data_IF_144621193473
#
_entry.id   IF_144621193473
#
_cell.length_a   1.000
_cell.length_b   1.000
_cell.length_c   1.000
_cell.angle_alpha   90.00
_cell.angle_beta   90.00
_cell.angle_gamma   90.00
#
_symmetry.space_group_name_H-M   'P 1'
#
loop_
_entity.id
_entity.type
_entity.pdbx_description
1 polymer ?
#
# COMPACT_ATOMS: atom_id res chain seq x y z
N UNK A 1 -11.83 21.68 -9.90
CA UNK A 1 -11.80 19.96 -9.95
C UNK A 1 -11.66 19.37 -11.46
N UNK A 2 -10.09 19.62 -12.31
CA UNK A 2 -10.51 18.72 -12.94
C UNK A 2 -10.06 16.84 -12.84
N UNK A 3 -10.52 15.70 -13.79
CA UNK A 3 -10.27 15.00 -13.23
C UNK A 3 -9.27 14.24 -14.29
N UNK A 4 -8.21 14.07 -13.84
CA UNK A 4 -7.30 13.24 -14.85
C UNK A 4 -7.57 12.31 -14.73
N UNK A 5 -8.05 11.13 -16.25
CA UNK A 5 -8.48 10.27 -16.78
C UNK A 5 -7.12 9.68 -17.04
N UNK A 6 -6.23 9.17 -16.13
CA UNK A 6 -4.90 8.69 -16.19
C UNK A 6 -4.82 7.07 -16.50
N UNK A 7 -5.20 7.12 -17.81
CA UNK A 7 -4.87 5.44 -18.34
C UNK A 7 -3.47 5.36 -17.79
N UNK A 8 -3.19 4.12 -16.84
CA UNK A 8 -1.76 3.68 -16.63
C UNK A 8 -2.09 2.30 -16.47
N UNK A 9 -0.63 2.08 -17.45
CA UNK A 9 -0.22 0.18 -17.70
C UNK A 9 -0.28 -0.38 -16.24
N UNK A 10 -1.01 -0.92 -15.39
CA UNK A 10 -0.38 -2.08 -14.24
C UNK A 10 0.43 -2.68 -14.65
N UNK A 11 1.95 -2.73 -14.60
CA UNK A 11 3.11 -3.93 -14.67
C UNK A 11 2.81 -4.90 -13.69
N UNK A 12 2.84 -6.02 -13.83
CA UNK A 12 3.17 -6.90 -13.23
C UNK A 12 4.76 -6.59 -12.45
N UNK A 13 5.08 -7.38 -10.79
CA UNK A 13 6.37 -6.55 -10.51
C UNK A 13 7.43 -7.08 -11.01
N UNK A 14 7.52 -8.02 -11.77
CA UNK A 14 9.00 -8.10 -12.55
C UNK A 14 8.87 -6.80 -14.56
N UNK A 15 7.61 -6.48 -14.58
CA UNK A 15 7.44 -5.54 -15.55
C UNK A 15 6.81 -5.55 -16.77
N UNK A 16 5.84 -6.88 -16.87
CA UNK A 16 5.15 -7.04 -17.29
C UNK A 16 4.19 -6.15 -17.51
N UNK A 17 3.45 -6.34 -18.84
CA UNK A 17 2.23 -5.05 -18.55
C UNK A 17 0.84 -6.56 -17.97
N UNK A 18 0.06 -6.29 -16.98
CA UNK A 18 -0.78 -7.21 -16.08
C UNK A 18 -2.18 -6.90 -16.42
N UNK A 19 -2.39 -5.17 -16.88
CA UNK A 19 -3.73 -4.97 -16.76
C UNK A 19 -3.50 -3.37 -16.68
N UNK A 20 -4.81 -2.82 -17.62
CA UNK A 20 -4.89 -1.25 -17.96
C UNK A 20 -5.99 -0.87 -16.57
N UNK A 21 -5.42 0.14 -15.60
CA UNK A 21 -6.07 0.47 -14.93
C UNK A 21 -6.79 2.23 -15.36
N UNK A 22 -7.87 2.45 -15.28
CA UNK A 22 -7.86 3.93 -14.70
C UNK A 22 -7.78 4.14 -13.21
N UNK A 23 -8.10 5.03 -12.88
CA UNK A 23 -8.29 5.58 -11.67
C UNK A 23 -9.04 7.29 -11.50
N UNK A 24 -10.48 7.31 -10.81
CA UNK A 24 -10.52 8.75 -10.51
C UNK A 24 -9.91 9.47 -9.12
N UNK A 25 -9.57 10.50 -9.71
CA UNK A 25 -8.51 11.16 -8.94
C UNK A 25 -9.03 12.38 -9.07
N UNK A 26 -9.20 12.95 -7.75
CA UNK A 26 -10.31 14.46 -7.27
C UNK A 26 -8.79 15.55 -7.64
N UNK A 27 -8.77 16.42 -8.40
CA UNK A 27 -7.89 17.39 -8.12
C UNK A 27 -8.09 18.60 -7.28
N UNK A 28 -7.89 18.66 -6.44
CA UNK A 28 -8.37 19.32 -4.86
C UNK A 28 -7.47 20.51 -4.92
N UNK A 29 -8.62 21.96 -4.52
CA UNK A 29 -7.90 23.01 -3.78
C UNK A 29 -8.12 23.14 -2.62
N UNK A 30 -7.67 22.00 -1.85
CA UNK A 30 -8.45 21.95 -0.22
C UNK A 30 -7.37 23.32 0.83
N UNK A 31 -7.94 23.66 1.21
CA UNK A 31 -7.74 24.53 2.36
C UNK A 31 -7.12 23.96 3.71
N UNK A 32 -6.10 24.04 4.40
CA UNK A 32 -5.87 22.91 5.57
C UNK A 32 -6.46 24.31 6.76
N UNK A 33 -7.05 23.40 7.40
CA UNK A 33 -8.09 24.37 8.87
C UNK A 33 -9.22 24.66 8.57
N UNK A 34 -9.43 24.67 7.23
CA UNK A 34 -10.82 25.07 6.55
C UNK A 34 -11.83 24.02 6.05
N UNK A 35 -10.89 22.96 4.78
CA UNK A 35 -11.81 21.83 4.61
C UNK A 35 -11.07 20.05 5.24
N UNK A 36 -10.03 20.58 5.62
CA UNK A 36 -9.45 19.29 6.44
C UNK A 36 -8.15 20.01 7.39
N UNK A 37 -8.15 19.32 8.63
CA UNK A 37 -7.51 19.34 9.81
C UNK A 37 -5.82 18.83 9.64
N UNK A 38 -6.15 17.02 9.48
CA UNK A 38 -5.20 16.40 9.85
C UNK A 38 -5.00 14.90 8.60
N UNK A 39 -3.69 15.49 7.92
CA UNK A 39 -3.52 14.14 6.91
C UNK A 39 -2.79 13.51 6.86
N UNK A 40 -1.87 13.10 8.08
CA UNK A 40 -0.73 12.00 8.57
C UNK A 40 -1.36 10.73 8.49
N UNK A 41 -0.97 9.90 7.20
CA UNK A 41 -0.84 8.24 7.63
C UNK A 41 0.78 7.81 7.84
N UNK A 42 0.74 7.23 9.11
CA UNK A 42 2.01 6.82 9.35
C UNK A 42 2.86 5.54 8.29
N UNK A 43 4.14 5.69 7.90
CA UNK A 43 4.29 4.97 7.00
C UNK A 43 5.31 3.62 7.66
N UNK A 44 5.37 2.63 7.62
CA UNK A 44 6.70 1.86 8.66
C UNK A 44 7.99 2.21 8.20
N UNK A 45 8.68 2.42 9.47
CA UNK A 45 10.17 2.83 9.31
C UNK A 45 10.96 1.73 8.58
N UNK A 46 11.98 2.23 8.10
CA UNK A 46 12.98 1.09 6.91
C UNK A 46 13.48 0.17 8.72
N UNK A 47 13.38 0.66 9.25
CA UNK A 47 14.10 -0.11 10.61
C UNK A 47 13.63 -1.06 11.23
N UNK A 48 11.97 -0.80 11.46
CA UNK A 48 11.50 -2.05 11.78
C UNK A 48 11.43 -2.77 10.93
N UNK A 49 11.02 -2.25 9.74
CA UNK A 49 10.92 -3.20 8.15
C UNK A 49 12.22 -4.51 8.41
N UNK A 50 13.43 -3.56 8.15
CA UNK A 50 14.88 -4.58 8.48
C UNK A 50 14.79 -5.84 9.82
N UNK A 51 14.22 -4.96 10.96
CA UNK A 51 14.05 -5.72 11.89
C UNK A 51 13.12 -6.71 11.58
N UNK A 52 11.82 -7.06 10.87
CA UNK A 52 11.02 -7.59 10.39
C UNK A 52 11.44 -9.00 9.67
N UNK A 53 12.33 -8.65 9.06
CA UNK A 53 13.03 -9.45 8.08
C UNK A 53 14.09 -10.35 8.70
N UNK A 54 15.14 -9.40 9.54
CA UNK A 54 15.79 -10.23 10.43
C UNK A 54 15.07 -11.37 11.36
N UNK A 55 13.69 -11.49 11.76
CA UNK A 55 12.67 -12.20 12.69
C UNK A 55 12.74 -13.27 11.50
N UNK A 56 11.80 -12.85 10.73
CA UNK A 56 11.47 -13.77 9.73
C UNK A 56 12.66 -14.50 8.93
N UNK A 57 13.85 -14.12 8.65
CA UNK A 57 14.93 -15.05 8.31
C UNK A 57 15.68 -15.87 9.49
N UNK A 58 15.81 -15.40 10.67
CA UNK A 58 16.66 -16.47 12.01
C UNK A 58 15.26 -17.15 12.76
N UNK A 59 14.29 -16.78 12.07
CA UNK A 59 13.01 -17.67 12.76
C UNK A 59 12.50 -18.64 11.80
N UNK A 60 12.87 -18.71 10.64
CA UNK A 60 12.39 -19.50 9.65
C UNK A 60 11.05 -19.41 9.39
N UNK A 61 10.34 -18.55 9.67
CA UNK A 61 8.50 -18.48 9.46
C UNK A 61 8.53 -17.82 8.21
N UNK A 62 6.70 -17.99 8.27
CA UNK A 62 6.27 -17.25 7.09
C UNK A 62 5.62 -16.12 6.70
N UNK A 63 5.76 -15.37 5.37
CA UNK A 63 5.99 -14.14 5.18
C UNK A 63 5.40 -13.76 3.84
N UNK A 64 4.52 -13.08 3.45
CA UNK A 64 3.18 -13.21 3.07
C UNK A 64 3.03 -11.46 2.78
N UNK A 65 2.47 -11.26 1.88
CA UNK A 65 1.95 -9.94 1.05
C UNK A 65 0.44 -9.85 1.16
N UNK A 66 -0.10 -8.84 1.55
CA UNK A 66 -1.31 -8.67 0.97
C UNK A 66 -1.45 -7.17 0.74
N UNK A 67 -2.36 -6.95 -0.76
CA UNK A 67 -2.46 -5.98 -1.62
C UNK A 67 -4.28 -5.53 -1.42
N UNK A 68 -4.88 -4.38 -0.60
CA UNK A 68 -5.76 -4.02 -0.06
C UNK A 68 -6.25 -3.56 -1.52
N UNK A 69 -7.59 -4.01 -1.87
CA UNK A 69 -8.01 -3.72 -3.44
C UNK A 69 -8.80 -2.24 -2.78
N UNK A 70 -8.46 -0.86 -3.62
CA UNK A 70 -9.06 0.05 -3.48
C UNK A 70 -9.08 0.67 -1.85
N UNK A 71 -8.41 0.60 -1.23
CA UNK A 71 -7.80 1.04 0.16
C UNK A 71 -8.32 2.45 0.71
N UNK A 72 -8.51 3.17 -0.25
CA UNK A 72 -9.19 4.68 0.26
C UNK A 72 -11.00 4.76 0.34
N UNK A 73 -11.67 3.80 -0.71
CA UNK A 73 -12.41 3.79 -0.61
C UNK A 73 -13.08 2.66 0.74
N UNK A 74 -12.45 1.98 1.37
CA UNK A 74 -12.36 1.71 2.53
C UNK A 74 -12.81 2.47 3.62
N UNK A 75 -12.18 3.66 3.69
CA UNK A 75 -12.03 4.80 4.80
C UNK A 75 -13.19 5.33 4.84
N UNK A 76 -14.06 6.18 5.51
CA UNK A 76 -15.37 6.69 5.49
C UNK A 76 -14.80 8.41 5.66
N UNK A 77 -14.87 9.26 5.29
CA UNK A 77 -14.85 10.39 5.09
C UNK A 77 -15.79 10.95 6.25
N UNK A 78 -14.83 11.72 7.01
CA UNK A 78 -15.46 12.83 8.51
C UNK A 78 -16.36 14.01 7.76
N UNK A 79 -15.45 14.61 7.06
CA UNK A 79 -15.51 15.75 6.59
C UNK A 79 -16.24 15.91 4.92
N UNK A 80 -17.45 16.47 4.87
CA UNK A 80 -18.48 16.86 3.68
C UNK A 80 -17.74 17.59 2.61
N UNK A 81 -17.39 16.61 1.91
CA UNK A 81 -16.37 16.83 0.40
C UNK A 81 -17.53 16.73 -0.62
N UNK A 82 -17.02 17.78 -1.69
CA UNK A 82 -17.77 17.63 -3.05
C UNK A 82 -17.19 17.72 -4.02
N UNK A 83 -17.33 17.17 -4.85
CA UNK A 83 -16.66 17.18 -6.67
C UNK A 83 -17.41 17.68 -7.29
N UNK A 84 -16.74 17.68 -8.60
CA UNK A 84 -17.78 18.25 -9.65
C UNK A 84 -18.21 16.30 -10.62
N UNK A 85 -19.23 16.28 -11.22
CA UNK A 85 -18.92 15.29 -11.77
C UNK A 85 -18.11 15.09 -13.16
N UNK A 86 -17.68 13.90 -13.03
CA UNK A 86 -16.78 13.12 -13.92
C UNK A 86 -17.33 13.68 -15.48
N UNK A 87 -15.93 14.03 -16.02
CA UNK A 87 -16.15 14.19 -17.82
C UNK A 87 -17.32 12.90 -18.45
N UNK A 88 -18.39 12.81 -19.07
CA UNK A 88 -18.94 11.89 -19.77
C UNK A 88 -19.94 11.37 -18.39
N UNK A 89 -19.85 11.58 -17.19
CA UNK A 89 -21.05 10.83 -16.07
C UNK A 89 -21.93 11.77 -15.82
N UNK A 90 -22.16 13.21 -16.41
CA UNK A 90 -23.05 13.77 -16.53
C UNK A 90 -24.75 13.89 -16.41
N UNK A 91 -25.34 13.69 -15.41
CA UNK A 91 -26.72 13.28 -15.78
C UNK A 91 -27.34 14.35 -16.20
N UNK A 92 -27.96 13.73 -17.53
CA UNK A 92 -28.98 14.92 -18.13
C UNK A 92 -29.25 15.71 -17.54
N UNK A 93 -29.57 17.11 -17.84
CA UNK A 93 -30.50 18.07 -17.50
C UNK A 93 -30.12 18.46 -15.53
N UNK A 94 -29.04 17.91 -15.51
CA UNK A 94 -28.07 18.01 -13.75
C UNK A 94 -26.60 18.55 -14.46
N UNK A 95 -26.37 18.66 -15.38
CA UNK A 95 -24.65 19.37 -15.70
C UNK A 95 -24.09 20.11 -14.23
N UNK A 96 -25.07 21.19 -13.49
CA UNK A 96 -25.15 21.85 -12.93
C UNK A 96 -24.77 20.99 -11.75
N UNK A 97 -24.62 20.23 -11.39
CA UNK A 97 -24.79 19.33 -9.88
C UNK A 97 -23.27 18.77 -9.87
N UNK A 98 -23.27 18.87 -8.41
CA UNK A 98 -22.20 17.75 -7.96
C UNK A 98 -22.32 16.76 -6.94
N UNK A 99 -21.20 16.38 -7.01
CA UNK A 99 -21.16 15.25 -6.31
C UNK A 99 -20.54 14.95 -4.63
N UNK A 100 -21.82 14.60 -3.69
CA UNK A 100 -21.37 14.26 -2.29
C UNK A 100 -20.22 13.20 -2.06
N UNK A 101 -19.22 13.41 -2.00
CA UNK A 101 -18.18 11.59 -1.60
C UNK A 101 -18.59 11.11 -0.41
N UNK A 102 -19.05 10.34 -0.27
CA UNK A 102 -19.14 9.64 1.16
C UNK A 102 -17.60 8.71 1.58
N UNK A 103 -17.00 8.61 0.35
CA UNK A 103 -15.45 7.70 0.46
C UNK A 103 -14.40 8.28 0.43
N UNK A 104 -13.68 7.72 1.00
CA UNK A 104 -12.41 8.37 0.13
C UNK A 104 -11.69 8.36 -1.14
N UNK A 105 -11.49 9.12 -1.91
CA UNK A 105 -10.93 9.35 -3.06
C UNK A 105 -9.59 9.75 -2.95
N UNK A 106 -8.65 9.11 -4.00
CA UNK A 106 -7.04 9.68 -4.47
C UNK A 106 -7.40 10.90 -5.08
N UNK A 107 -6.11 12.07 -4.47
CA UNK A 107 -6.21 13.29 -4.61
C UNK A 107 -6.62 14.06 -3.41
N UNK A 108 -7.26 13.43 -2.67
CA UNK A 108 -8.14 13.88 -0.94
C UNK A 108 -6.72 13.89 -0.24
N UNK A 109 -6.41 15.23 0.68
CA UNK A 109 -5.68 14.96 1.86
C UNK A 109 -5.71 14.09 2.46
N UNK A 110 -7.19 14.02 2.88
CA UNK A 110 -7.35 13.54 4.64
C UNK A 110 -7.21 11.88 4.46
N UNK A 111 -7.68 11.58 3.12
CA UNK A 111 -7.63 10.05 2.88
C UNK A 111 -7.08 8.99 2.98
N UNK A 112 -5.71 9.25 3.12
CA UNK A 112 -4.46 8.42 3.99
C UNK A 112 -4.73 8.09 5.28
N UNK A 113 -5.16 9.34 5.78
CA UNK A 113 -5.62 9.45 7.71
C UNK A 113 -6.79 8.30 7.43
N UNK A 114 -7.78 8.76 6.78
CA UNK A 114 -9.28 8.07 6.97
C UNK A 114 -8.81 6.58 6.79
N UNK A 115 -8.03 5.75 5.54
CA UNK A 115 -7.88 4.89 5.53
C UNK A 115 -6.85 4.18 6.44
N UNK A 116 -5.99 4.55 7.18
CA UNK A 116 -5.20 4.06 8.16
C UNK A 116 -6.33 3.62 9.53
N UNK A 117 -7.00 4.83 9.56
CA UNK A 117 -8.39 4.78 10.72
C UNK A 117 -8.91 3.65 10.98
N UNK A 118 -9.70 3.40 9.32
CA UNK A 118 -10.51 2.21 9.11
C UNK A 118 -9.61 0.74 9.50
N UNK A 119 -8.29 0.70 8.91
CA UNK A 119 -7.28 -0.41 9.10
C UNK A 119 -7.43 -0.90 10.19
N UNK A 120 -6.79 0.42 11.16
CA UNK A 120 -6.67 0.17 12.46
C UNK A 120 -7.66 -0.43 13.52
N UNK A 121 -8.54 0.09 13.17
CA UNK A 121 -10.07 -0.42 13.63
C UNK A 121 -10.47 -1.37 13.72
N UNK A 122 -10.59 -1.96 12.48
CA UNK A 122 -10.42 -3.80 11.41
C UNK A 122 -9.24 -4.65 12.31
N UNK A 123 -8.27 -4.05 12.30
CA UNK A 123 -7.11 -4.64 13.29
C UNK A 123 -7.26 -5.15 14.96
N UNK A 124 -7.99 -4.25 15.73
CA UNK A 124 -7.96 -4.01 16.66
C UNK A 124 -9.49 -4.54 16.92
N UNK A 125 -9.94 -4.97 16.15
CA UNK A 125 -11.17 -5.57 16.30
C UNK A 125 -11.26 -7.61 15.88
N UNK A 126 -9.86 -7.45 14.94
CA UNK A 126 -9.42 -9.15 14.57
C UNK A 126 -8.79 -9.37 16.15
N UNK A 127 -8.63 -8.39 17.02
CA UNK A 127 -7.63 -8.69 18.17
C UNK A 127 -6.23 -8.84 17.74
N UNK A 128 -5.93 -7.93 17.07
CA UNK A 128 -4.15 -7.36 16.93
C UNK A 128 -3.82 -6.42 17.39
N UNK A 129 -2.73 -5.96 18.66
CA UNK A 129 -2.77 -4.59 18.87
C UNK A 129 -1.20 -4.11 18.58
N UNK A 130 -1.73 -2.71 18.64
CA UNK A 130 -0.61 -1.84 18.14
C UNK A 130 0.45 -1.66 18.56
N UNK A 131 1.78 -1.82 18.53
CA UNK A 131 2.61 -1.60 18.87
C UNK A 131 3.38 -0.08 19.29
N UNK A 132 3.58 -0.01 20.63
CA UNK A 132 3.68 1.20 21.10
C UNK A 132 4.69 2.61 20.18
N UNK A 133 5.63 1.58 19.80
CA UNK A 133 6.72 2.12 19.47
C UNK A 133 6.95 2.31 17.96
N UNK A 134 6.15 1.57 16.83
CA UNK A 134 5.81 2.30 15.59
C UNK A 134 4.41 1.78 15.37
N UNK A 135 3.79 2.81 15.01
CA UNK A 135 2.22 2.97 14.50
C UNK A 135 1.67 2.08 13.25
N UNK A 136 2.56 1.85 12.70
CA UNK A 136 1.97 0.80 11.39
C UNK A 136 2.63 -0.69 11.87
N UNK A 137 2.73 -1.25 12.67
CA UNK A 137 3.21 -2.44 13.74
C UNK A 137 2.04 -2.81 13.97
N UNK A 138 1.20 -4.02 13.91
CA UNK A 138 0.51 -4.54 14.87
C UNK A 138 0.36 -5.86 15.33
N UNK A 139 0.35 -6.53 16.57
CA UNK A 139 0.47 -7.85 16.60
C UNK A 139 -0.40 -8.26 17.74
N UNK A 140 -1.00 -9.87 17.19
CA UNK A 140 -1.61 -11.10 18.13
C UNK A 140 -0.80 -12.23 18.72
N UNK A 141 -1.11 -12.25 19.79
CA UNK A 141 -0.31 -13.29 20.47
C UNK A 141 -1.64 -14.48 21.13
N UNK A 142 -1.45 -15.68 19.97
CA UNK A 142 -2.48 -16.90 20.54
C UNK A 142 -1.68 -17.55 21.05
N UNK A 143 -1.85 -19.00 21.64
CA UNK A 143 -1.75 -19.97 22.18
C UNK A 143 -0.83 -21.06 20.70
N UNK A 144 -0.84 -19.97 19.64
CA UNK A 144 -0.19 -21.16 18.19
C UNK A 144 0.77 -20.80 18.28
N UNK A 145 1.14 -19.31 18.54
CA UNK A 145 2.13 -18.55 18.38
C UNK A 145 2.09 -16.50 18.11
N UNK A 146 2.42 -15.89 17.52
CA UNK A 146 2.80 -14.20 17.03
C UNK A 146 2.48 -14.81 15.60
N UNK A 147 1.60 -13.73 15.46
CA UNK A 147 0.97 -12.75 14.01
C UNK A 147 1.45 -11.14 13.96
N UNK A 148 2.31 -10.73 12.78
CA UNK A 148 2.62 -9.84 13.26
C UNK A 148 2.14 -8.91 11.96
N UNK A 149 0.89 -7.88 11.61
CA UNK A 149 0.83 -7.18 10.83
C UNK A 149 1.78 -5.72 9.80
N UNK A 150 2.04 -5.52 9.59
CA UNK A 150 2.78 -4.62 9.12
C UNK A 150 2.45 -3.79 8.09
N UNK A 151 2.03 -2.30 8.03
CA UNK A 151 1.32 -1.46 6.99
C UNK A 151 2.36 -0.71 6.34
N UNK A 152 2.08 -1.01 5.14
CA UNK A 152 2.65 0.11 4.15
C UNK A 152 1.91 1.18 3.23
N UNK A 153 0.88 1.74 3.40
CA UNK A 153 0.12 2.59 2.50
C UNK A 153 -1.05 1.75 2.38
N UNK A 154 -1.23 1.08 0.80
CA UNK A 154 -2.38 0.26 0.35
C UNK A 154 -1.60 -1.87 0.67
N UNK A 155 -0.34 -1.56 0.89
CA UNK A 155 0.01 -3.45 1.33
C UNK A 155 0.06 -3.51 2.94
N UNK A 156 -0.10 -5.37 2.81
CA UNK A 156 0.24 -5.48 4.24
C UNK A 156 1.27 -6.27 3.81
N UNK A 157 2.30 -6.32 5.44
CA UNK A 157 3.31 -7.54 5.31
C UNK A 157 2.68 -8.47 6.32
N UNK A 158 2.77 -9.94 6.02
CA UNK A 158 1.98 -10.56 7.10
C UNK A 158 3.27 -11.48 7.48
N UNK A 159 3.65 -11.38 9.18
CA UNK A 159 4.71 -12.34 9.55
C UNK A 159 3.72 -13.16 10.38
N UNK A 160 4.13 -14.38 10.03
CA UNK A 160 3.23 -15.81 11.01
C UNK A 160 4.30 -16.82 11.20
N UNK A 161 4.13 -17.61 12.74
CA UNK A 161 5.20 -18.79 12.30
C UNK A 161 4.04 -19.62 11.99
N UNK A 162 2.56 -20.02 11.62
CA UNK A 162 1.86 -20.61 11.13
C UNK A 162 0.85 -20.03 10.57
N UNK A 163 0.17 -20.45 9.10
CA UNK A 163 -0.90 -19.49 8.23
C UNK A 163 -2.47 -20.25 8.99
N UNK A 164 -2.81 -21.11 9.73
CA UNK A 164 -4.08 -21.14 10.75
C UNK A 164 -4.33 -19.69 12.04
N UNK A 165 -3.13 -19.34 12.17
CA UNK A 165 -3.13 -17.65 13.09
C UNK A 165 -3.23 -16.67 12.50
N UNK A 166 -3.30 -16.62 10.90
CA UNK A 166 -3.67 -15.48 10.27
C UNK A 166 -5.31 -15.72 9.09
N UNK A 167 -5.33 -17.30 9.05
CA UNK A 167 -6.28 -17.77 8.28
C UNK A 167 -7.83 -16.76 7.94
N UNK A 168 -8.49 -16.64 8.88
CA UNK A 168 -9.24 -15.52 8.74
C UNK A 168 -9.20 -14.10 8.83
N UNK A 169 -8.21 -13.33 8.66
CA UNK A 169 -7.77 -12.40 8.36
C UNK A 169 -7.28 -12.32 6.63
N UNK A 170 -6.82 -13.48 6.18
CA UNK A 170 -6.83 -13.88 4.94
C UNK A 170 -7.78 -14.08 3.96
N UNK A 171 -8.48 -14.63 5.12
CA UNK A 171 -9.82 -14.78 3.98
C UNK A 171 -10.64 -13.92 3.67
N UNK A 172 -10.76 -12.41 4.95
CA UNK A 172 -11.47 -11.58 4.64
C UNK A 172 -11.08 -10.41 3.89
N UNK A 173 -9.43 -10.47 4.05
CA UNK A 173 -9.05 -9.35 2.86
C UNK A 173 -8.71 -10.08 1.20
N UNK A 174 -9.46 -9.45 -0.02
CA UNK A 174 -9.44 -10.16 -1.12
C UNK A 174 -8.43 -10.20 -1.75
N UNK A 175 -6.90 -9.90 -1.85
CA UNK A 175 -6.31 -10.04 -2.68
C UNK A 175 -5.01 -10.94 -1.86
N UNK A 176 -4.64 -11.91 -1.28
CA UNK A 176 -3.82 -12.47 -1.17
C UNK A 176 -2.63 -12.53 -2.07
N UNK A 177 -1.25 -11.81 -2.06
CA UNK A 177 -0.42 -12.16 -2.73
C UNK A 177 0.79 -13.01 -2.70
N UNK A 178 0.51 -14.01 -1.57
CA UNK A 178 1.29 -15.06 -1.26
C UNK A 178 2.99 -14.62 -0.45
N UNK A 179 3.91 -15.53 -1.00
CA UNK A 179 5.11 -15.52 -0.51
C UNK A 179 5.85 -13.58 -1.04
N UNK A 180 6.53 -13.19 -0.27
CA UNK A 180 7.03 -12.01 -0.16
C UNK A 180 8.32 -11.68 -1.40
N UNK A 181 7.89 -11.56 -2.78
CA UNK A 181 9.30 -11.06 -3.83
C UNK A 181 9.43 -9.60 -4.23
N UNK A 182 8.41 -8.54 -3.63
CA UNK A 182 8.86 -7.55 -3.60
C UNK A 182 8.25 -6.65 -2.72
N UNK A 183 8.64 -5.75 -2.20
CA UNK A 183 8.69 -5.15 -0.94
C UNK A 183 9.28 -3.14 -1.77
N UNK A 184 8.33 -1.76 -1.88
CA UNK A 184 8.09 -1.01 -2.28
C UNK A 184 9.04 -0.69 -3.52
N UNK A 185 9.22 -1.75 -4.59
CA UNK A 185 9.54 -2.39 -6.16
C UNK A 185 11.23 -2.70 -5.56
N UNK A 186 11.33 -2.89 -4.68
CA UNK A 186 12.69 -3.85 -4.24
C UNK A 186 12.54 -5.37 -3.88
N UNK A 187 13.11 -6.39 -5.20
CA UNK A 187 12.91 -7.29 -4.83
C UNK A 187 13.43 -7.96 -4.27
N UNK A 188 13.01 -8.87 -3.55
CA UNK A 188 13.38 -10.01 -2.28
C UNK A 188 13.58 -10.93 -2.76
N UNK A 189 14.70 -12.24 -2.54
CA UNK A 189 14.84 -13.25 -2.39
C UNK A 189 15.15 -13.56 -1.16
N UNK A 190 14.62 -14.60 -0.95
CA UNK A 190 14.79 -15.75 0.26
C UNK A 190 15.22 -17.02 -0.11
N UNK A 191 16.48 -17.86 1.18
CA UNK A 191 17.08 -18.75 0.84
C UNK A 191 16.60 -19.05 2.22
N UNK A 192 15.23 -20.20 2.40
CA UNK A 192 14.89 -20.79 3.86
C UNK A 192 16.31 -21.33 4.51
N UNK A 193 17.06 -22.35 3.53
CA UNK A 193 17.58 -23.46 3.79
C UNK A 193 18.72 -22.89 4.83
N UNK A 194 19.31 -21.59 4.35
CA UNK A 194 20.40 -21.28 4.50
C UNK A 194 20.47 -19.69 5.42
N UNK A 195 19.12 -19.46 5.83
CA UNK A 195 18.61 -18.49 6.62
C UNK A 195 19.01 -16.80 5.74
N UNK A 196 18.86 -16.82 4.87
CA UNK A 196 18.95 -15.38 4.06
C UNK A 196 18.30 -15.07 3.40
N UNK A 197 18.35 -13.44 3.18
CA UNK A 197 17.78 -12.87 2.85
C UNK A 197 18.40 -11.74 1.82
N UNK A 198 17.94 -11.79 0.55
CA UNK A 198 18.59 -10.96 -0.57
C UNK A 198 17.77 -9.40 -0.77
N UNK A 199 18.09 -8.27 -1.08
CA UNK A 199 17.61 -7.25 -2.00
C UNK A 199 17.82 -6.84 -3.39
N UNK A 200 17.26 -6.25 -3.89
CA UNK A 200 17.86 -5.78 -5.48
C UNK A 200 16.84 -5.40 -6.08
N UNK A 201 17.01 -4.04 -6.63
CA UNK A 201 16.77 -3.40 -7.38
C UNK A 201 16.90 -2.73 -8.94
N UNK A 202 17.26 -4.20 -9.69
CA UNK A 202 18.01 -4.00 -11.26
C UNK A 202 16.95 -3.52 -11.94
N UNK A 203 15.57 -3.98 -11.48
CA UNK A 203 14.60 -2.86 -12.53
C UNK A 203 14.39 -1.51 -12.28
N UNK A 204 14.92 -1.01 -11.29
CA UNK A 204 14.64 0.31 -11.02
C UNK A 204 15.97 0.57 -11.80
N UNK A 205 16.70 0.34 -11.26
CA UNK A 205 18.27 0.58 -12.03
C UNK A 205 18.31 0.69 -13.77
N UNK A 206 17.52 -0.45 -14.29
CA UNK A 206 17.68 -0.50 -15.36
C UNK A 206 16.31 0.29 -16.38
N UNK A 207 15.25 0.82 -15.86
CA UNK A 207 14.33 1.59 -15.71
C UNK A 207 15.27 3.12 -15.69
N UNK A 208 15.92 3.51 -15.55
CA UNK A 208 16.45 4.72 -15.20
C UNK A 208 17.74 5.04 -16.33
N UNK A 209 18.25 3.74 -16.62
CA UNK A 209 19.17 3.74 -17.65
C UNK A 209 18.67 3.75 -18.95
N UNK A 210 17.40 3.42 -18.94
CA UNK A 210 16.52 3.45 -20.30
C UNK A 210 15.96 4.89 -20.80
N UNK A 211 15.33 5.44 -19.24
CA UNK A 211 14.85 6.47 -19.21
C UNK A 211 15.52 7.92 -19.29
N UNK A 212 17.50 7.32 -19.15
CA UNK A 212 18.29 8.33 -19.92
C UNK A 212 18.73 8.07 -21.08
N UNK A 213 18.36 7.19 -21.77
CA UNK A 213 18.83 6.54 -22.91
C UNK A 213 20.68 6.06 -22.98
N UNK A 214 20.50 5.93 -21.99
CA UNK A 214 22.20 4.86 -21.36
C UNK A 214 22.28 3.90 -21.49
N UNK A 215 21.30 3.08 -22.19
CA UNK A 215 21.44 1.27 -22.42
C UNK A 215 22.79 0.85 -23.14
N UNK A 216 23.44 2.09 -23.97
CA UNK A 216 24.54 1.86 -24.90
C UNK A 216 26.06 2.94 -24.50
N UNK A 217 25.64 3.61 -23.08
CA UNK A 217 26.61 3.96 -22.53
C UNK A 217 27.63 3.33 -22.74
N UNK A 218 28.57 3.85 -22.96
CA UNK A 218 30.78 3.17 -22.54
C UNK A 218 30.80 3.02 -20.39
N UNK A 219 31.01 2.27 -20.22
CA UNK A 219 31.44 2.23 -19.04
C UNK A 219 32.53 3.37 -18.58
N UNK A 220 32.42 4.40 -17.77
CA UNK A 220 33.52 5.07 -17.42
C UNK A 220 33.97 4.60 -16.32
N UNK A 221 35.47 4.13 -15.75
CA UNK A 221 35.67 4.07 -14.27
C UNK A 221 36.01 5.46 -14.00
N UNK A 222 35.43 5.52 -12.39
CA UNK A 222 35.16 6.70 -11.88
C UNK A 222 36.48 5.86 -10.71
N UNK A 223 37.76 6.89 -10.59
CA UNK A 223 38.45 7.14 -9.86
C UNK A 223 38.33 6.71 -8.48
#
# INVERSE_FOLDING_TARGET
>A
MELLTGKRALSCRNGSLERYKALLVVICQQIKHVDFDDVFEPVIRLEFLHVLLAIVCIEDIEFDQMDIEAAFLNGILEEEVFTKQPEGMEAPGKEELVYKLLKGLYGLNQVPRVWHKALTEYLEKEGFERLQCEACIYIRVTKGGRAIVAIFADDLLIVTKTKPEVADMEASIPKNMGPVSYILGIRVTRDRAHRKIWFNQHIYAAKIVEKFNLTHAHEVHVP
#
